data_IF_698300676482
#
_entry.id   IF_698300676482
#
_cell.length_a   1.000
_cell.length_b   1.000
_cell.length_c   1.000
_cell.angle_alpha   90.00
_cell.angle_beta   90.00
_cell.angle_gamma   90.00
#
_symmetry.space_group_name_H-M   'P 1'
#
loop_
_entity.id
_entity.type
_entity.pdbx_description
1 polymer ?
#
# COMPACT_ATOMS: atom_id res chain seq x y z
N UNK A 1 -42.82 -37.19 -24.79
CA UNK A 1 -43.51 -37.59 -23.68
C UNK A 1 -42.64 -36.21 -23.23
N UNK A 2 -43.46 -34.86 -23.37
CA UNK A 2 -42.92 -33.42 -22.87
C UNK A 2 -43.22 -33.19 -21.09
N UNK A 3 -42.03 -32.64 -20.70
CA UNK A 3 -42.20 -32.60 -19.12
C UNK A 3 -41.34 -31.32 -18.96
N UNK A 4 -42.56 -30.00 -19.28
CA UNK A 4 -42.30 -28.98 -18.18
C UNK A 4 -41.34 -27.80 -17.79
N UNK A 5 -40.60 -26.91 -17.81
CA UNK A 5 -39.51 -25.98 -17.28
C UNK A 5 -40.55 -25.68 -15.81
N UNK A 6 -39.63 -25.12 -14.83
CA UNK A 6 -40.07 -23.93 -13.95
C UNK A 6 -38.90 -23.79 -13.24
N UNK A 7 -38.78 -22.10 -14.14
CA UNK A 7 -37.82 -21.02 -13.56
C UNK A 7 -38.63 -20.41 -11.86
N UNK A 8 -38.20 -20.66 -11.45
CA UNK A 8 -38.32 -19.64 -10.10
C UNK A 8 -37.36 -18.33 -10.16
N UNK A 9 -37.95 -17.03 -10.59
CA UNK A 9 -37.65 -16.10 -10.19
C UNK A 9 -38.17 -15.22 -9.47
N UNK A 10 -36.90 -15.17 -8.23
CA UNK A 10 -36.94 -13.92 -7.22
C UNK A 10 -36.47 -12.89 -7.48
N UNK A 11 -37.39 -11.97 -7.76
CA UNK A 11 -37.10 -10.40 -7.70
C UNK A 11 -37.90 -10.14 -6.11
N UNK A 12 -36.77 -9.29 -5.44
CA UNK A 12 -37.40 -8.44 -4.21
C UNK A 12 -37.04 -6.97 -4.69
N UNK A 13 -37.30 -5.90 -5.16
CA UNK A 13 -37.20 -4.68 -5.32
C UNK A 13 -37.75 -4.05 -3.44
N UNK A 14 -36.95 -3.58 -3.10
CA UNK A 14 -37.88 -2.78 -1.75
C UNK A 14 -36.96 -0.95 -2.04
N UNK A 15 -37.08 -0.41 -2.47
CA UNK A 15 -37.66 0.85 -1.94
C UNK A 15 -36.16 2.13 -1.38
N UNK A 16 -35.60 3.18 -2.34
CA UNK A 16 -36.31 4.07 -3.14
C UNK A 16 -36.40 5.19 -2.03
N UNK A 17 -35.80 5.97 -1.89
CA UNK A 17 -36.06 7.56 -1.01
C UNK A 17 -35.99 7.73 0.45
N UNK A 18 -34.88 8.53 0.78
CA UNK A 18 -35.29 9.29 1.23
C UNK A 18 -33.87 10.19 0.71
N UNK A 19 -34.64 11.32 0.15
CA UNK A 19 -33.86 12.82 0.19
C UNK A 19 -33.97 13.59 1.15
N UNK A 20 -33.11 14.92 1.18
CA UNK A 20 -32.98 16.01 1.59
C UNK A 20 -32.84 16.27 3.20
N UNK A 21 -31.98 16.71 3.64
CA UNK A 21 -31.35 17.93 4.91
C UNK A 21 -30.18 18.15 5.37
N UNK A 22 -29.30 19.03 5.33
CA UNK A 22 -29.30 19.90 5.53
C UNK A 22 -27.92 20.82 5.39
N UNK A 23 -27.59 21.30 4.31
CA UNK A 23 -27.04 22.86 4.16
C UNK A 23 -26.23 23.31 5.32
N UNK A 24 -25.03 24.47 4.51
CA UNK A 24 -24.14 25.13 5.20
C UNK A 24 -23.56 24.99 6.98
N UNK A 25 -22.00 24.90 6.79
CA UNK A 25 -21.16 25.81 7.16
C UNK A 25 -19.98 26.28 6.46
N UNK A 26 -20.62 27.65 6.00
CA UNK A 26 -19.63 28.60 5.56
C UNK A 26 -19.35 29.80 6.51
N UNK A 27 -18.27 30.24 6.38
CA UNK A 27 -17.14 31.00 7.08
C UNK A 27 -16.68 30.64 8.63
N UNK A 28 -15.44 30.95 8.45
CA UNK A 28 -14.56 32.07 9.17
C UNK A 28 -13.31 31.79 9.45
N UNK A 29 -12.44 32.09 8.28
CA UNK A 29 -11.50 33.45 8.42
C UNK A 29 -10.46 33.84 9.02
N UNK A 30 -9.18 33.30 8.35
CA UNK A 30 -8.02 34.14 8.85
C UNK A 30 -7.30 34.18 8.09
N UNK A 31 -7.54 35.50 6.98
CA UNK A 31 -6.05 36.26 6.32
C UNK A 31 -5.27 36.47 7.43
N UNK A 32 -4.16 35.75 6.90
CA UNK A 32 -2.86 36.51 7.23
C UNK A 32 -2.49 37.18 6.23
N UNK A 33 -2.13 38.50 6.62
CA UNK A 33 -1.64 39.13 5.95
C UNK A 33 -0.43 39.23 5.57
N UNK A 34 0.18 39.73 4.35
CA UNK A 34 1.02 39.65 3.35
C UNK A 34 1.91 41.28 4.10
N UNK A 35 2.68 41.25 4.82
CA UNK A 35 3.88 42.28 4.44
C UNK A 35 4.56 42.66 3.97
N UNK A 36 4.76 43.30 2.40
CA UNK A 36 5.60 43.54 1.63
C UNK A 36 6.22 45.41 2.55
N UNK A 37 7.53 44.66 3.13
CA UNK A 37 8.62 45.91 3.38
C UNK A 37 9.95 45.83 2.89
N UNK A 38 9.90 46.92 1.86
CA UNK A 38 11.33 47.48 1.44
C UNK A 38 12.53 47.36 2.24
N UNK A 39 13.17 46.72 1.06
CA UNK A 39 14.71 47.57 1.12
C UNK A 39 15.97 47.75 2.65
N UNK A 40 16.33 46.97 2.55
CA UNK A 40 17.69 47.04 3.18
C UNK A 40 18.84 46.34 2.36
N UNK A 41 19.75 46.43 1.28
CA UNK A 41 21.03 46.36 0.86
C UNK A 41 21.77 46.28 2.11
N UNK A 42 22.49 45.40 2.45
CA UNK A 42 23.44 45.28 3.75
C UNK A 42 24.50 44.03 2.96
N UNK A 43 25.63 44.73 2.14
CA UNK A 43 26.53 44.10 1.76
C UNK A 43 27.14 43.71 2.59
N UNK A 44 26.85 42.17 2.55
CA UNK A 44 27.63 41.34 4.06
C UNK A 44 28.84 40.46 2.82
N UNK A 45 30.05 40.53 3.06
CA UNK A 45 31.03 39.70 2.06
C UNK A 45 30.89 38.02 2.78
N UNK A 46 30.91 37.59 1.16
CA UNK A 46 30.37 36.42 1.25
C UNK A 46 32.19 35.53 1.87
N UNK A 47 31.85 34.78 3.03
CA UNK A 47 32.77 34.19 3.10
C UNK A 47 32.85 32.70 2.27
N UNK A 48 34.06 32.75 1.27
CA UNK A 48 33.95 31.74 0.32
C UNK A 48 34.64 30.47 1.38
N UNK A 49 33.38 29.89 2.24
CA UNK A 49 33.17 28.44 2.89
C UNK A 49 33.46 27.30 1.41
N UNK A 50 34.18 27.32 0.80
CA UNK A 50 34.64 25.71 -0.15
C UNK A 50 34.01 24.91 0.89
N UNK A 51 32.65 24.64 0.72
CA UNK A 51 32.27 23.29 1.07
C UNK A 51 32.39 22.46 -0.30
N UNK A 52 33.49 21.25 0.44
CA UNK A 52 34.00 20.69 -0.21
C UNK A 52 32.96 19.40 -0.51
N UNK A 53 32.42 19.48 -1.76
CA UNK A 53 31.46 18.55 -2.26
C UNK A 53 31.92 17.68 -1.42
N UNK A 54 30.77 17.41 -0.65
CA UNK A 54 30.76 15.73 0.07
C UNK A 54 30.81 15.05 -0.69
N UNK A 55 31.88 14.44 -1.05
CA UNK A 55 31.62 12.86 -2.07
C UNK A 55 30.54 12.27 -1.84
N UNK A 56 29.32 12.32 -2.58
CA UNK A 56 28.25 11.89 -2.08
C UNK A 56 28.75 10.36 -2.51
N UNK A 57 29.10 9.69 -1.35
CA UNK A 57 29.99 8.21 -1.49
C UNK A 57 28.14 7.27 -2.03
N UNK A 58 28.43 6.94 -2.93
CA UNK A 58 27.31 6.56 -3.94
C UNK A 58 27.47 5.33 -3.16
N UNK A 59 26.45 4.77 -2.21
CA UNK A 59 25.98 3.66 -1.58
C UNK A 59 25.82 2.94 -2.30
N UNK A 60 27.13 1.53 -2.63
CA UNK A 60 26.86 0.09 -3.65
C UNK A 60 25.00 -0.12 -3.09
N UNK A 61 24.58 -0.66 -4.27
CA UNK A 61 23.20 -0.99 -4.12
C UNK A 61 23.31 -2.65 -2.84
N UNK A 62 24.18 -2.81 -3.03
CA UNK A 62 24.94 -4.40 -2.16
C UNK A 62 24.63 -3.66 -0.29
N UNK A 63 25.34 -2.84 -0.31
CA UNK A 63 25.25 -1.99 1.19
C UNK A 63 24.00 -1.31 1.57
N UNK A 64 23.42 -1.15 0.50
CA UNK A 64 22.07 -0.24 1.00
C UNK A 64 21.05 -1.59 1.53
N UNK A 65 21.33 -3.18 0.63
CA UNK A 65 20.78 -3.84 1.13
C UNK A 65 21.04 -4.56 2.50
N UNK A 66 22.27 -4.80 2.45
CA UNK A 66 22.88 -5.11 4.09
C UNK A 66 22.19 -4.16 4.96
N UNK A 67 22.48 -2.37 5.20
CA UNK A 67 21.90 -1.58 6.13
C UNK A 67 20.56 -1.85 6.17
N UNK A 68 19.49 -2.31 5.38
CA UNK A 68 18.48 -2.76 5.37
C UNK A 68 17.71 -3.46 6.35
N UNK A 69 18.51 -5.14 6.16
CA UNK A 69 18.31 -6.32 6.77
C UNK A 69 17.91 -5.94 7.81
N UNK A 70 17.99 -5.00 8.96
CA UNK A 70 17.93 -4.99 10.60
C UNK A 70 16.70 -4.39 10.48
N UNK A 71 15.68 -3.53 9.31
CA UNK A 71 14.54 -3.21 9.85
C UNK A 71 14.62 -1.49 10.10
N UNK A 72 15.52 -0.93 10.15
CA UNK A 72 15.59 0.11 10.34
C UNK A 72 14.42 1.19 9.53
N UNK A 73 13.49 1.76 9.72
CA UNK A 73 12.65 2.86 8.33
C UNK A 73 13.64 3.73 7.71
N UNK A 74 14.63 4.02 8.23
CA UNK A 74 15.24 4.89 7.32
C UNK A 74 16.02 4.12 6.44
N UNK A 75 16.74 3.29 6.69
CA UNK A 75 17.35 2.01 5.65
C UNK A 75 16.47 2.05 4.79
N UNK A 76 15.04 1.16 5.09
CA UNK A 76 14.15 0.91 4.18
C UNK A 76 13.26 1.52 3.36
N UNK A 77 13.39 3.13 3.86
CA UNK A 77 13.00 4.35 2.74
C UNK A 77 14.48 4.48 1.69
N UNK A 78 15.53 4.66 2.26
CA UNK A 78 16.73 4.64 1.66
C UNK A 78 16.65 3.95 0.33
N UNK A 79 16.70 2.63 0.84
CA UNK A 79 16.56 1.06 -0.30
C UNK A 79 15.27 1.27 -1.24
N UNK A 80 14.02 1.36 -0.73
CA UNK A 80 12.82 2.03 -1.60
C UNK A 80 12.97 3.03 -2.49
N UNK A 81 13.79 4.15 -2.32
CA UNK A 81 14.37 5.17 -2.91
C UNK A 81 15.36 5.10 -3.86
N UNK A 82 16.08 3.96 -3.29
CA UNK A 82 17.19 3.32 -4.63
C UNK A 82 16.96 2.62 -6.04
N UNK A 83 15.97 1.23 -4.98
CA UNK A 83 15.45 0.23 -5.93
C UNK A 83 14.14 0.56 -6.67
N UNK A 84 13.11 1.12 -5.98
CA UNK A 84 12.01 1.66 -6.65
C UNK A 84 10.93 0.23 -6.29
N UNK A 85 9.56 0.89 -6.47
CA UNK A 85 8.62 -0.74 -6.68
C UNK A 85 8.55 -1.37 -7.28
N UNK A 86 9.23 -1.29 -8.58
CA UNK A 86 9.18 -2.66 -9.54
C UNK A 86 10.21 -3.60 -8.45
N UNK A 87 11.47 -3.46 -8.47
CA UNK A 87 12.58 -3.79 -8.22
C UNK A 87 12.31 -4.32 -6.70
N UNK A 88 11.91 -3.98 -5.62
CA UNK A 88 11.62 -4.33 -4.53
C UNK A 88 10.58 -5.30 -4.64
N UNK A 89 9.57 -5.37 -5.74
CA UNK A 89 8.47 -6.19 -6.31
C UNK A 89 9.06 -7.62 -6.77
N UNK A 90 10.10 -7.21 -7.89
CA UNK A 90 11.13 -8.44 -8.08
C UNK A 90 11.46 -9.45 -6.97
N UNK A 91 12.48 -9.10 -6.36
CA UNK A 91 13.20 -9.56 -4.95
C UNK A 91 12.17 -10.01 -3.90
N UNK A 92 10.76 -9.77 -3.87
CA UNK A 92 10.09 -9.91 -2.93
C UNK A 92 9.14 -11.01 -3.07
N UNK A 93 9.24 -11.31 -4.82
CA UNK A 93 8.73 -12.64 -5.43
C UNK A 93 9.37 -13.53 -6.09
N UNK A 94 10.85 -13.32 -5.84
CA UNK A 94 11.56 -13.87 -6.27
C UNK A 94 12.46 -15.06 -5.27
N UNK A 95 11.63 -16.40 -5.79
CA UNK A 95 12.15 -18.00 -4.88
C UNK A 95 13.75 -17.95 -4.52
N UNK A 96 14.14 -17.15 -5.57
CA UNK A 96 16.42 -17.67 -5.77
C UNK A 96 16.28 -16.62 -4.84
N UNK A 97 16.06 -15.68 -4.26
CA UNK A 97 16.42 -14.47 -3.58
C UNK A 97 16.31 -15.58 -2.25
N UNK A 98 17.75 -14.85 -1.36
CA UNK A 98 17.52 -14.92 0.37
C UNK A 98 16.06 -14.69 0.71
N UNK A 99 16.09 -15.36 1.95
CA UNK A 99 14.76 -15.37 2.72
C UNK A 99 15.24 -13.33 3.56
N UNK A 100 16.38 -13.57 4.00
CA UNK A 100 16.31 -12.04 4.29
C UNK A 100 16.10 -10.77 3.22
N UNK A 101 16.77 -11.47 1.86
CA UNK A 101 16.55 -10.16 1.12
C UNK A 101 14.77 -10.11 0.59
N UNK A 102 13.78 -11.36 0.38
CA UNK A 102 12.55 -11.23 0.43
C UNK A 102 11.87 -10.51 1.55
N UNK A 103 12.45 -10.48 2.82
CA UNK A 103 11.85 -10.08 3.76
C UNK A 103 11.89 -8.63 3.79
N UNK A 104 13.33 -8.04 3.85
CA UNK A 104 13.67 -6.91 3.77
C UNK A 104 12.76 -6.09 2.23
N UNK A 105 12.68 -7.03 1.58
CA UNK A 105 11.77 -6.47 0.56
C UNK A 105 10.56 -5.94 0.70
N UNK A 106 9.84 -6.58 0.70
CA UNK A 106 8.62 -6.84 1.52
C UNK A 106 8.54 -5.41 2.69
N UNK A 107 9.37 -5.39 3.34
CA UNK A 107 9.25 -4.04 4.54
C UNK A 107 9.50 -2.65 3.61
N UNK A 108 10.29 -2.99 2.65
CA UNK A 108 10.70 -1.50 2.36
C UNK A 108 9.63 -1.02 1.26
N UNK A 109 8.88 -2.29 0.49
CA UNK A 109 7.71 -1.56 -0.49
C UNK A 109 6.40 -0.79 0.35
N UNK A 110 6.63 -0.78 1.72
CA UNK A 110 5.94 0.12 2.52
C UNK A 110 6.43 1.83 2.03
N UNK A 111 7.57 1.99 1.64
CA UNK A 111 8.31 3.41 1.55
C UNK A 111 8.11 3.95 0.88
N UNK A 112 8.27 3.21 -0.61
CA UNK A 112 7.81 3.85 -2.20
C UNK A 112 6.48 4.39 -2.50
N UNK A 113 7.37 5.17 -3.29
CA UNK A 113 6.24 6.35 -3.48
C UNK A 113 5.32 5.71 -4.94
N UNK A 114 5.08 5.35 -5.34
CA UNK A 114 4.14 4.84 -6.48
C UNK A 114 3.50 3.02 -5.70
N UNK A 115 2.80 3.63 -4.65
CA UNK A 115 2.08 2.01 -4.23
C UNK A 115 1.59 0.66 -4.98
N UNK A 116 1.13 1.05 -6.28
CA UNK A 116 0.37 0.06 -7.35
C UNK A 116 1.30 -1.19 -7.38
N UNK A 117 2.68 -1.44 -7.89
CA UNK A 117 3.32 -2.30 -7.98
C UNK A 117 3.55 -2.76 -6.92
N UNK A 118 3.95 -2.26 -6.01
CA UNK A 118 3.67 -2.92 -4.47
C UNK A 118 2.47 -3.54 -3.98
N UNK A 119 1.82 -2.93 -4.09
CA UNK A 119 0.00 -3.42 -3.89
C UNK A 119 -0.34 -4.79 -4.53
N UNK A 120 0.40 -4.88 -5.57
CA UNK A 120 0.09 -6.46 -6.42
C UNK A 120 1.18 -7.39 -6.28
N UNK A 121 2.66 -6.84 -5.97
CA UNK A 121 3.47 -7.58 -5.37
C UNK A 121 2.64 -8.64 -4.22
N UNK A 122 2.61 -7.67 -3.73
CA UNK A 122 2.11 -7.55 -2.01
C UNK A 122 0.81 -9.02 -2.10
N UNK A 123 -0.39 -8.46 -2.97
CA UNK A 123 -1.41 -9.34 -3.31
C UNK A 123 -0.70 -10.86 -3.88
N UNK A 124 -0.32 -10.67 -4.61
CA UNK A 124 0.55 -11.94 -5.47
C UNK A 124 1.12 -12.57 -3.94
N UNK A 125 1.49 -12.41 -3.08
CA UNK A 125 2.69 -13.42 -1.70
C UNK A 125 1.69 -13.73 -0.71
N UNK A 126 0.36 -13.22 -0.74
CA UNK A 126 -0.79 -13.52 -0.22
C UNK A 126 -1.96 -14.39 -0.44
N UNK A 127 -1.84 -14.30 -2.20
CA UNK A 127 -2.72 -15.20 -2.25
C UNK A 127 -2.01 -16.61 -2.98
N UNK A 128 -0.86 -16.91 -3.33
CA UNK A 128 0.04 -18.16 -3.66
C UNK A 128 -0.74 -19.14 -2.94
N UNK A 129 -0.99 -20.09 -3.49
CA UNK A 129 -1.67 -21.45 -3.19
C UNK A 129 -0.55 -22.26 -2.48
N UNK A 130 0.67 -22.22 -2.95
CA UNK A 130 1.64 -22.43 -1.62
C UNK A 130 1.05 -22.77 -0.08
N UNK A 131 0.83 -21.29 -0.05
CA UNK A 131 0.17 -20.64 1.57
C UNK A 131 -0.69 -21.13 1.38
N UNK A 132 -1.38 -21.67 0.58
CA UNK A 132 -3.36 -22.24 1.43
C UNK A 132 -3.21 -23.98 1.92
N UNK A 133 -1.68 -24.59 1.12
CA UNK A 133 -1.42 -25.83 1.30
C UNK A 133 -0.40 -25.81 2.70
N UNK A 134 0.10 -24.71 3.30
CA UNK A 134 0.85 -25.11 4.13
C UNK A 134 2.45 -25.60 3.76
N UNK A 135 2.55 -26.18 3.16
CA UNK A 135 3.62 -27.41 2.50
C UNK A 135 5.46 -26.29 1.94
N UNK A 136 4.82 -24.82 1.76
CA UNK A 136 6.23 -23.76 1.51
C UNK A 136 7.11 -23.37 2.94
N UNK A 137 8.24 -24.02 3.00
CA UNK A 137 8.82 -23.46 4.16
C UNK A 137 9.15 -21.68 4.06
N UNK A 138 8.63 -21.26 5.08
CA UNK A 138 8.46 -19.68 5.00
C UNK A 138 7.56 -18.80 4.38
N UNK A 139 6.74 -19.38 3.46
CA UNK A 139 5.69 -19.51 3.12
C UNK A 139 4.73 -18.59 3.45
N UNK A 140 4.11 -18.41 4.64
CA UNK A 140 3.02 -18.69 5.72
C UNK A 140 3.75 -17.11 6.36
N UNK A 141 4.67 -17.29 6.40
CA UNK A 141 5.73 -15.94 7.53
C UNK A 141 5.79 -14.83 6.29
N UNK A 142 5.77 -15.34 5.15
CA UNK A 142 6.34 -13.93 3.86
C UNK A 142 4.93 -13.64 3.85
N UNK A 143 3.65 -14.61 3.41
CA UNK A 143 2.52 -13.85 3.22
C UNK A 143 2.02 -13.52 4.39
N UNK A 144 2.33 -13.27 5.82
CA UNK A 144 1.62 -12.76 6.67
C UNK A 144 2.66 -11.28 7.10
N UNK A 145 3.97 -11.41 6.69
CA UNK A 145 4.56 -10.25 6.67
C UNK A 145 4.38 -9.03 5.05
N UNK A 146 3.17 -9.66 4.10
CA UNK A 146 3.12 -9.08 2.70
C UNK A 146 1.68 -8.62 3.52
N UNK A 147 0.86 -9.13 4.28
CA UNK A 147 -0.60 -8.65 4.95
C UNK A 147 -0.15 -7.27 5.76
N UNK A 148 0.94 -7.30 6.60
CA UNK A 148 1.63 -6.50 7.52
C UNK A 148 1.41 -5.17 7.27
N UNK A 149 2.65 -5.33 5.57
CA UNK A 149 2.70 -4.66 4.72
C UNK A 149 1.60 -3.63 4.05
N UNK A 150 0.98 -4.71 3.63
CA UNK A 150 -0.55 -3.92 3.02
C UNK A 150 -1.29 -3.16 3.72
N UNK A 151 -1.09 -3.14 5.07
CA UNK A 151 -1.86 -2.55 6.35
C UNK A 151 -1.44 -1.35 6.08
N UNK A 152 0.23 -1.47 6.25
CA UNK A 152 1.08 0.02 6.79
C UNK A 152 1.05 0.82 5.20
N UNK A 153 0.65 0.38 4.23
CA UNK A 153 0.34 0.81 2.93
C UNK A 153 -0.82 1.72 2.56
N UNK A 154 -1.62 0.87 3.21
CA UNK A 154 -3.43 1.29 2.63
C UNK A 154 -3.16 2.72 3.49
N UNK A 155 -3.07 2.96 4.34
CA UNK A 155 -3.43 4.72 5.12
C UNK A 155 -2.77 5.89 4.53
N UNK A 156 -1.90 5.08 3.37
CA UNK A 156 -1.00 6.22 2.78
C UNK A 156 -1.48 7.35 1.80
N UNK A 157 -1.46 8.83 2.23
CA UNK A 157 -2.38 9.74 1.35
C UNK A 157 -2.22 9.22 -0.26
N UNK A 158 -3.26 8.79 -1.51
CA UNK A 158 -3.17 9.01 -2.82
C UNK A 158 -2.28 10.46 -2.94
N UNK A 159 -1.36 9.62 -3.78
CA UNK A 159 -0.73 10.59 -4.76
C UNK A 159 -1.55 11.41 -5.34
N UNK A 160 -1.45 12.59 -5.56
CA UNK A 160 -2.42 14.07 -5.72
C UNK A 160 -2.80 13.56 -7.56
N UNK A 161 -1.82 13.07 -8.36
CA UNK A 161 -2.03 12.05 -9.38
C UNK A 161 -2.81 11.08 -9.20
N UNK A 162 -4.43 11.00 -9.62
CA UNK A 162 -5.13 9.92 -9.51
C UNK A 162 -4.17 8.70 -10.16
N UNK A 163 -3.83 7.68 -8.67
CA UNK A 163 -3.56 6.49 -8.89
C UNK A 163 -4.58 5.19 -10.02
N UNK A 164 -4.19 4.98 -10.77
CA UNK A 164 -5.44 4.22 -11.81
C UNK A 164 -6.11 3.18 -10.61
N UNK A 165 -7.52 3.88 -10.47
CA UNK A 165 -8.54 3.02 -10.08
C UNK A 165 -8.81 1.36 -10.29
N UNK A 166 -7.95 0.75 -11.15
CA UNK A 166 -7.96 -0.66 -11.51
C UNK A 166 -7.22 -1.11 -10.35
N UNK A 167 -5.50 -0.87 -10.58
CA UNK A 167 -4.64 -1.49 -9.97
C UNK A 167 -5.10 -2.03 -8.28
N UNK A 168 -5.74 -1.19 -7.52
CA UNK A 168 -6.63 -1.17 -6.21
C UNK A 168 -7.58 -2.28 -6.24
N UNK A 169 -8.26 -1.94 -6.74
CA UNK A 169 -9.53 -3.41 -7.22
C UNK A 169 -9.30 -4.57 -7.31
N UNK A 170 -8.25 -4.58 -8.55
CA UNK A 170 -7.34 -5.93 -9.11
C UNK A 170 -6.81 -6.35 -7.32
N UNK A 171 -5.83 -5.80 -6.38
CA UNK A 171 -5.57 -5.87 -5.28
C UNK A 171 -6.76 -6.45 -4.64
N UNK A 172 -8.09 -5.51 -4.19
CA UNK A 172 -9.02 -5.55 -3.83
C UNK A 172 -10.02 -7.66 -3.65
N UNK A 173 -10.07 -7.90 -5.30
CA UNK A 173 -10.43 -8.82 -5.46
C UNK A 173 -9.52 -9.77 -5.17
N UNK A 174 -8.42 -9.93 -5.60
CA UNK A 174 -7.39 -10.72 -4.94
C UNK A 174 -7.16 -11.16 -3.85
N UNK A 175 -7.34 -10.17 -2.79
CA UNK A 175 -7.20 -10.32 -0.97
C UNK A 175 -8.66 -10.65 -1.14
N UNK A 176 -9.70 -10.46 -1.27
CA UNK A 176 -11.18 -11.07 -1.09
C UNK A 176 -11.23 -12.79 -1.50
N UNK A 177 -10.45 -12.99 -2.62
CA UNK A 177 -10.49 -14.49 -2.52
C UNK A 177 -9.73 -15.39 -2.43
N UNK A 178 -8.29 -14.76 -1.52
CA UNK A 178 -7.10 -15.09 -0.74
C UNK A 178 -7.80 -15.50 1.01
N UNK A 179 -9.04 -14.38 0.98
CA UNK A 179 -9.56 -14.88 2.78
C UNK A 179 -10.50 -16.07 2.73
N UNK A 180 -10.98 -16.28 1.48
CA UNK A 180 -11.42 -17.91 1.33
C UNK A 180 -10.27 -18.94 1.79
N UNK A 181 -9.11 -18.78 1.38
CA UNK A 181 -8.52 -20.44 1.73
C UNK A 181 -7.49 -19.73 2.69
N UNK A 182 -7.44 -18.00 3.46
CA UNK A 182 -6.39 -18.17 4.58
C UNK A 182 -7.31 -18.94 6.06
N UNK A 183 -6.19 -19.37 6.68
CA UNK A 183 -6.67 -20.11 7.97
C UNK A 183 -5.93 -20.09 8.76
N UNK A 184 -6.43 -19.62 10.31
CA UNK A 184 -5.40 -18.86 11.46
C UNK A 184 -5.83 -17.36 11.72
N UNK A 185 -6.28 -17.09 12.88
CA UNK A 185 -7.38 -16.32 13.25
C UNK A 185 -6.64 -14.70 13.26
N UNK A 186 -5.13 -14.86 13.22
CA UNK A 186 -4.22 -13.52 13.12
C UNK A 186 -4.38 -12.72 11.71
N UNK A 187 -4.02 -14.22 10.73
CA UNK A 187 -3.68 -13.22 9.25
C UNK A 187 -4.96 -13.75 8.92
N UNK A 188 -6.24 -13.85 9.20
CA UNK A 188 -7.86 -13.64 8.61
C UNK A 188 -7.80 -11.96 9.14
N UNK A 189 -7.49 -11.95 10.73
CA UNK A 189 -7.61 -10.53 10.68
C UNK A 189 -6.56 -9.58 9.95
N UNK A 190 -5.75 -9.67 9.79
CA UNK A 190 -4.66 -8.70 8.89
C UNK A 190 -5.23 -8.57 7.18
N UNK A 191 -5.88 -9.48 6.78
CA UNK A 191 -6.29 -9.61 5.47
C UNK A 191 -7.77 -8.61 5.58
N UNK A 192 -8.52 -8.82 6.66
CA UNK A 192 -9.71 -7.94 6.85
C UNK A 192 -9.63 -6.48 6.96
N UNK A 193 -8.47 -6.28 7.89
CA UNK A 193 -7.74 -5.05 8.22
C UNK A 193 -7.04 -4.29 7.06
N UNK A 194 -6.37 -5.00 5.93
CA UNK A 194 -6.51 -4.68 4.69
C UNK A 194 -6.99 -4.41 3.52
N UNK A 195 -8.10 -5.31 3.43
CA UNK A 195 -8.83 -5.43 2.93
C UNK A 195 -9.86 -3.84 3.56
N UNK A 196 -10.42 -3.85 4.38
CA UNK A 196 -10.62 -2.15 5.24
C UNK A 196 -10.43 -1.46 4.59
N UNK A 197 -9.03 -1.04 4.61
CA UNK A 197 -8.13 -0.14 4.00
C UNK A 197 -8.09 0.12 2.25
N UNK A 198 -8.19 -1.01 1.80
CA UNK A 198 -9.16 -0.81 0.86
C UNK A 198 -10.08 -0.22 0.33
N UNK A 199 -11.08 -0.48 1.01
CA UNK A 199 -12.72 -0.25 1.14
C UNK A 199 -12.15 1.40 1.31
N UNK A 200 -11.93 1.98 2.07
CA UNK A 200 -11.55 2.87 2.30
C UNK A 200 -11.24 4.13 1.50
N UNK A 201 -10.28 3.44 0.40
CA UNK A 201 -9.91 4.15 -1.04
C UNK A 201 -10.58 3.94 -2.29
N UNK A 202 -12.23 2.88 -1.56
CA UNK A 202 -13.01 2.75 -3.12
C UNK A 202 -12.40 1.45 -3.77
N UNK A 203 -11.59 0.66 -3.46
CA UNK A 203 -11.30 -0.35 -4.11
C UNK A 203 -11.98 -1.69 -4.18
N UNK A 204 -12.46 -2.04 -2.86
CA UNK A 204 -13.52 -2.63 -2.38
C UNK A 204 -15.15 -2.52 -1.64
N UNK A 205 -16.05 -3.03 -2.10
CA UNK A 205 -17.22 -2.60 -1.38
C UNK A 205 -16.72 -3.14 -0.23
N UNK A 206 -17.18 -2.01 0.89
CA UNK A 206 -16.82 -2.69 2.39
C UNK A 206 -18.31 -4.15 3.17
N UNK A 207 -19.28 -4.03 2.01
CA UNK A 207 -20.51 -5.26 1.77
C UNK A 207 -19.59 -6.54 1.71
N UNK A 208 -18.84 -6.35 1.17
CA UNK A 208 -18.33 -7.83 0.97
C UNK A 208 -17.29 -8.00 2.02
N UNK A 209 -17.06 -7.51 2.65
CA UNK A 209 -16.24 -7.71 3.87
C UNK A 209 -16.55 -8.31 5.01
N UNK A 210 -16.24 -9.48 5.63
CA UNK A 210 -16.39 -10.28 6.89
C UNK A 210 -16.33 -9.26 8.16
N UNK A 211 -17.15 -9.34 8.86
CA UNK A 211 -17.33 -8.81 9.98
C UNK A 211 -15.92 -9.02 11.07
N UNK A 212 -15.25 -10.20 11.04
CA UNK A 212 -14.77 -11.09 11.62
C UNK A 212 -14.47 -12.36 11.54
#
# INVERSE_FOLDING_TARGET
MRTVMRTVIRTRRADAAALLALAFWLFAGCRRTATSTTDAAVDVPSPAASASPSTGGSSSPERAWIDARPGDPLELARLADLEGALGLAEVATNDQASPDDRATAIRALMFVDDPTPAVEALTRLVSDPAVAQGDAHGAVERSTLALQTLVAIAPRRAPIEEVEPGAWRVCGDGLLAALQTIHGAVRRELAIRALHALADRGAVARALIPAR
#
